data_IF_280090499866
#
_entry.id   IF_280090499866
#
_cell.length_a   1.000
_cell.length_b   1.000
_cell.length_c   1.000
_cell.angle_alpha   90.00
_cell.angle_beta   90.00
_cell.angle_gamma   90.00
#
_symmetry.space_group_name_H-M   'P 1'
#
loop_
_entity.id
_entity.type
_entity.pdbx_description
1 polymer ?
#
# COMPACT_ATOMS: atom_id res chain seq x y z
N UNK A 1 9.81 -6.17 21.52
CA UNK A 1 8.41 -6.95 21.71
C UNK A 1 7.55 -6.06 22.05
N UNK A 2 7.52 -5.15 22.81
CA UNK A 2 5.79 -4.24 22.40
C UNK A 2 5.84 -4.06 21.27
N UNK A 3 7.04 -3.20 20.66
CA UNK A 3 6.74 -2.44 19.06
C UNK A 3 6.23 -3.52 18.51
N UNK A 4 6.72 -4.60 18.19
CA UNK A 4 6.39 -5.74 17.32
C UNK A 4 4.74 -6.46 17.73
N UNK A 5 4.55 -6.18 18.89
CA UNK A 5 3.28 -6.83 20.01
C UNK A 5 2.16 -5.63 18.92
N UNK A 6 2.35 -4.33 18.81
CA UNK A 6 1.76 -3.47 18.32
C UNK A 6 1.65 -3.19 17.28
N UNK A 7 2.74 -3.42 16.54
CA UNK A 7 2.00 -3.69 14.98
C UNK A 7 1.79 -4.76 14.50
N UNK A 8 2.04 -5.87 15.03
CA UNK A 8 1.19 -7.36 14.87
C UNK A 8 -0.54 -6.99 15.11
N UNK A 9 -0.52 -6.47 16.12
CA UNK A 9 -2.01 -6.14 16.88
C UNK A 9 -2.99 -5.47 15.94
N UNK A 10 -2.12 -4.55 15.46
CA UNK A 10 -2.52 -3.59 14.16
C UNK A 10 -2.99 -3.89 13.05
N UNK A 11 -2.49 -5.16 12.48
CA UNK A 11 -2.63 -5.80 11.30
C UNK A 11 -3.31 -7.06 11.45
N UNK A 12 -3.58 -7.88 12.72
CA UNK A 12 -4.85 -8.07 13.06
C UNK A 12 -5.46 -7.87 13.64
N UNK A 13 -5.94 -7.01 14.21
CA UNK A 13 -7.28 -6.03 14.34
C UNK A 13 -8.17 -5.78 13.44
N UNK A 14 -9.46 -7.03 13.51
CA UNK A 14 -11.06 -6.46 12.75
C UNK A 14 -11.91 -5.00 13.66
N UNK A 15 -11.46 -4.63 14.57
CA UNK A 15 -12.28 -3.73 15.41
C UNK A 15 -11.00 -2.47 15.04
N UNK A 16 -11.55 -1.48 15.05
CA UNK A 16 -11.19 0.06 14.50
C UNK A 16 -10.97 0.24 15.96
N UNK A 17 -11.37 0.50 17.08
CA UNK A 17 -11.11 0.71 18.11
C UNK A 17 -9.73 0.43 18.57
N UNK A 18 -9.50 -1.13 18.34
CA UNK A 18 -8.63 -2.39 18.88
C UNK A 18 -7.41 -2.00 17.60
N UNK A 19 -7.38 -1.56 16.39
CA UNK A 19 -6.73 -1.12 15.50
C UNK A 19 -5.82 0.26 15.93
N UNK A 20 -6.72 1.07 16.64
CA UNK A 20 -6.42 2.89 16.78
C UNK A 20 -5.47 2.25 18.26
N UNK A 21 -5.76 1.45 18.83
CA UNK A 21 -5.50 1.64 20.48
C UNK A 21 -3.95 0.54 19.64
N UNK A 22 -3.58 -0.43 18.92
CA UNK A 22 -2.41 -0.90 18.13
C UNK A 22 -1.30 0.08 17.54
N UNK A 23 -2.26 0.54 16.27
CA UNK A 23 -1.28 1.98 16.03
C UNK A 23 -0.65 2.67 16.71
N UNK A 24 -1.33 3.54 18.04
CA UNK A 24 -0.98 3.87 18.84
C UNK A 24 -0.14 4.13 20.08
N UNK A 25 -0.03 2.87 20.16
CA UNK A 25 0.61 1.87 21.15
C UNK A 25 2.18 1.39 21.11
N UNK A 26 2.24 1.38 19.51
CA UNK A 26 3.36 1.07 19.15
C UNK A 26 4.12 2.19 18.59
N UNK A 27 4.31 3.77 18.73
CA UNK A 27 4.27 4.96 18.73
C UNK A 27 5.57 5.20 20.11
N UNK A 28 4.74 5.09 20.87
CA UNK A 28 5.19 4.61 22.38
C UNK A 28 6.97 4.19 22.34
N UNK A 29 6.82 2.49 22.38
CA UNK A 29 7.95 1.73 21.80
C UNK A 29 9.09 3.00 21.03
N UNK A 30 8.50 3.05 19.81
CA UNK A 30 9.52 3.49 18.64
C UNK A 30 9.92 5.04 19.62
N UNK A 31 9.21 6.45 20.06
CA UNK A 31 9.74 6.77 20.66
C UNK A 31 10.90 6.95 21.48
N UNK A 32 10.67 5.92 21.91
CA UNK A 32 11.78 5.70 23.37
C UNK A 32 12.92 4.98 22.56
N UNK A 33 12.65 4.56 21.92
CA UNK A 33 14.10 3.65 20.92
C UNK A 33 14.94 4.84 20.26
N UNK A 34 13.99 5.68 19.26
CA UNK A 34 14.83 6.65 19.04
C UNK A 34 15.43 7.59 20.17
N UNK A 35 14.90 8.12 21.11
CA UNK A 35 15.05 9.18 21.98
C UNK A 35 16.12 8.32 23.04
N UNK A 36 16.27 7.80 23.66
CA UNK A 36 16.96 6.74 24.45
C UNK A 36 18.70 6.11 24.04
N UNK A 37 18.47 5.43 22.74
CA UNK A 37 19.30 4.31 21.66
C UNK A 37 19.89 5.33 20.75
N UNK A 38 19.24 6.40 20.12
CA UNK A 38 19.60 7.21 18.60
C UNK A 38 20.60 7.56 19.01
N UNK A 39 21.38 8.56 17.53
CA UNK A 39 22.14 9.00 18.14
C UNK A 39 22.24 10.97 16.99
N UNK A 40 22.88 11.83 17.65
CA UNK A 40 22.95 12.83 16.93
C UNK A 40 21.47 13.85 17.65
N UNK A 41 20.60 13.84 16.87
CA UNK A 41 19.55 14.86 16.97
C UNK A 41 18.62 13.84 17.93
N UNK A 42 18.49 12.98 18.14
CA UNK A 42 17.58 11.67 18.49
C UNK A 42 16.43 12.36 19.11
N UNK A 43 16.53 13.12 20.39
CA UNK A 43 15.59 14.13 20.74
C UNK A 43 14.19 14.60 20.12
N UNK A 44 15.19 15.61 19.39
CA UNK A 44 14.27 16.38 18.13
C UNK A 44 13.48 15.04 17.27
N UNK A 45 13.84 14.25 16.79
CA UNK A 45 13.79 13.27 15.84
C UNK A 45 13.02 12.47 16.45
N UNK A 46 12.84 11.93 17.53
CA UNK A 46 11.67 11.24 17.80
C UNK A 46 10.29 11.94 18.21
N UNK A 47 10.58 13.55 18.88
CA UNK A 47 9.57 14.34 19.31
C UNK A 47 8.48 14.39 17.88
N UNK A 48 9.90 14.92 16.69
CA UNK A 48 9.11 15.35 15.58
C UNK A 48 8.04 14.20 14.98
N UNK A 49 9.00 12.63 14.78
CA UNK A 49 8.14 11.58 14.48
C UNK A 49 7.06 10.95 15.37
N UNK A 50 7.04 11.39 16.38
CA UNK A 50 5.89 11.18 17.44
C UNK A 50 4.67 12.16 17.34
N UNK A 51 4.98 13.42 17.00
CA UNK A 51 4.53 14.50 16.51
C UNK A 51 3.40 14.40 15.55
N UNK A 52 4.05 14.17 14.44
CA UNK A 52 3.74 14.07 13.01
C UNK A 52 2.60 12.91 12.95
N UNK A 53 3.18 11.73 13.46
CA UNK A 53 2.33 10.68 13.10
C UNK A 53 1.09 10.36 14.35
N UNK A 54 1.03 11.30 15.34
CA UNK A 54 -0.22 11.28 16.12
C UNK A 54 -1.27 12.20 15.70
N UNK A 55 -0.85 13.30 14.92
CA UNK A 55 -1.81 14.57 14.53
C UNK A 55 -2.92 13.83 13.38
N UNK A 56 -1.79 13.06 12.61
CA UNK A 56 -2.38 11.93 11.52
C UNK A 56 -3.38 11.06 12.18
N UNK A 57 -2.95 10.05 13.41
CA UNK A 57 -3.85 9.26 13.83
C UNK A 57 -4.70 10.14 14.47
N UNK A 58 -4.75 11.25 15.42
CA UNK A 58 -6.06 11.51 15.78
C UNK A 58 -7.34 12.15 14.93
N UNK A 59 -6.97 12.54 13.59
CA UNK A 59 -7.98 12.67 12.40
C UNK A 59 -8.17 11.22 11.95
N UNK A 60 -7.46 10.56 11.82
CA UNK A 60 -8.25 9.13 11.14
C UNK A 60 -9.54 8.67 12.37
N UNK A 61 -9.04 8.56 13.77
CA UNK A 61 -9.92 8.79 14.26
C UNK A 61 -11.28 9.49 14.37
N UNK A 62 -11.32 10.75 13.88
CA UNK A 62 -12.21 11.36 13.77
C UNK A 62 -13.01 10.74 12.55
N UNK A 63 -12.42 10.35 11.38
CA UNK A 63 -12.60 9.38 10.50
C UNK A 63 -13.48 7.93 10.76
N UNK A 64 -13.40 7.17 12.10
CA UNK A 64 -13.52 6.17 12.96
C UNK A 64 -14.75 6.52 13.49
N UNK A 65 -14.87 7.32 14.28
CA UNK A 65 -15.94 8.05 15.01
C UNK A 65 -17.11 8.68 14.28
N UNK A 66 -16.76 8.94 12.74
CA UNK A 66 -17.85 9.41 11.63
C UNK A 66 -18.51 8.43 11.14
N UNK A 67 -17.91 6.83 10.98
CA UNK A 67 -18.50 5.76 10.86
C UNK A 67 -19.26 5.12 11.87
N UNK A 68 -18.63 4.96 12.99
CA UNK A 68 -19.01 4.76 14.22
C UNK A 68 -20.82 4.94 14.54
N UNK A 69 -20.85 6.76 14.63
CA UNK A 69 -21.94 7.20 14.43
C UNK A 69 -23.15 7.22 13.48
N UNK A 70 -22.16 7.00 12.51
CA UNK A 70 -23.15 7.05 11.07
C UNK A 70 -23.53 5.72 11.16
N UNK A 71 -22.86 4.57 11.27
CA UNK A 71 -23.68 3.32 11.45
C UNK A 71 -24.63 2.86 12.49
N UNK A 72 -24.93 3.35 13.83
CA UNK A 72 -25.43 3.89 14.69
C UNK A 72 -27.13 4.47 13.72
N UNK A 73 -26.75 5.52 13.48
CA UNK A 73 -27.84 6.05 12.79
C UNK A 73 -28.97 5.20 11.69
N UNK A 74 -28.08 4.33 10.69
CA UNK A 74 -28.51 3.77 10.21
C UNK A 74 -29.15 2.05 10.48
N UNK A 75 -28.38 1.99 11.64
CA UNK A 75 -28.68 0.21 12.10
C UNK A 75 -29.16 0.11 13.22
N UNK A 76 -28.68 1.56 14.14
CA UNK A 76 -29.66 1.01 15.79
C UNK A 76 -28.55 0.51 16.41
N UNK A 77 -27.20 0.28 16.30
CA UNK A 77 -26.54 -0.76 16.99
C UNK A 77 -24.99 0.34 16.51
N UNK A 78 -24.71 0.36 17.73
CA UNK A 78 -22.69 0.71 17.73
C UNK A 78 -21.69 -0.45 17.51
N UNK A 79 -21.04 0.01 16.75
CA UNK A 79 -20.06 -1.24 16.26
C UNK A 79 -18.82 -0.42 16.09
N UNK A 80 -17.53 -1.12 16.27
CA UNK A 80 -16.34 -0.93 15.69
C UNK A 80 -16.05 -1.89 14.94
N UNK A 81 -16.34 -2.96 14.48
CA UNK A 81 -16.09 -4.07 13.42
C UNK A 81 -16.32 -3.51 12.08
N UNK A 82 -14.61 -3.86 11.56
CA UNK A 82 -14.53 -3.35 10.17
C UNK A 82 -15.25 -3.93 9.27
N UNK A 83 -15.86 -5.78 10.07
CA UNK A 83 -16.41 -6.04 8.60
C UNK A 83 -17.83 -5.65 8.22
N UNK A 84 -18.35 -5.28 9.36
CA UNK A 84 -19.54 -4.17 9.21
C UNK A 84 -19.68 -3.26 8.19
N UNK A 85 -18.41 -2.25 8.55
CA UNK A 85 -18.60 -1.43 8.03
C UNK A 85 -17.96 -1.39 6.03
N UNK A 86 -17.36 -2.86 6.13
CA UNK A 86 -17.62 -3.04 4.31
C UNK A 86 -18.94 -3.28 3.65
N UNK A 87 -19.92 -3.68 4.41
CA UNK A 87 -21.08 -4.04 3.68
C UNK A 87 -21.97 -2.56 3.89
N UNK A 88 -21.38 -1.30 4.49
CA UNK A 88 -22.18 -0.46 4.24
C UNK A 88 -22.40 0.53 3.11
N UNK A 89 -23.22 1.37 2.76
CA UNK A 89 -23.73 1.93 1.87
C UNK A 89 -23.27 3.37 2.30
N UNK A 90 -22.15 4.08 1.81
CA UNK A 90 -21.68 5.07 2.64
C UNK A 90 -22.21 6.59 1.15
N UNK A 91 -22.97 8.03 1.39
CA UNK A 91 -23.29 8.92 0.77
C UNK A 91 -21.68 9.40 0.66
N UNK A 92 -21.83 9.59 -0.84
CA UNK A 92 -20.45 9.92 -1.02
C UNK A 92 -19.79 11.11 -0.47
N UNK A 93 -20.84 12.14 0.30
CA UNK A 93 -20.01 13.22 0.98
C UNK A 93 -19.50 12.81 2.49
N UNK A 94 -19.91 11.93 2.74
CA UNK A 94 -19.94 11.51 3.88
C UNK A 94 -18.22 10.68 3.49
N UNK A 95 -18.20 9.60 2.42
CA UNK A 95 -17.12 9.14 2.14
C UNK A 95 -16.11 9.59 2.15
N UNK A 96 -16.20 11.05 1.51
CA UNK A 96 -15.23 11.94 0.84
C UNK A 96 -14.35 12.57 2.32
N UNK A 97 -15.22 13.09 3.26
CA UNK A 97 -14.45 13.50 4.57
C UNK A 97 -13.73 12.15 5.28
N UNK A 98 -14.67 11.08 5.55
CA UNK A 98 -13.56 9.58 6.08
C UNK A 98 -12.32 9.62 5.38
N UNK A 99 -12.89 9.62 4.04
CA UNK A 99 -11.72 9.56 2.67
C UNK A 99 -10.22 10.50 3.60
N UNK A 100 -10.90 12.05 3.21
CA UNK A 100 -9.90 12.57 3.85
C UNK A 100 -8.89 12.04 5.44
N UNK A 101 -9.74 11.91 6.17
CA UNK A 101 -9.60 11.60 7.68
C UNK A 101 -8.68 10.75 7.38
N UNK A 102 -8.83 9.30 6.96
CA UNK A 102 -8.24 8.08 6.87
C UNK A 102 -7.03 8.21 6.03
N UNK A 103 -7.18 8.79 4.83
CA UNK A 103 -5.82 9.45 3.76
C UNK A 103 -4.90 10.22 4.63
N UNK A 104 -4.93 11.35 5.89
CA UNK A 104 -3.86 11.83 6.83
C UNK A 104 -3.28 11.16 7.50
N UNK A 105 -3.58 10.23 8.11
CA UNK A 105 -3.17 9.42 8.86
C UNK A 105 -2.30 8.22 8.30
N UNK A 106 -2.55 7.53 7.42
CA UNK A 106 -2.22 7.16 6.44
C UNK A 106 -1.31 7.25 5.69
N UNK A 107 -1.41 8.20 5.29
CA UNK A 107 -0.67 9.25 4.17
C UNK A 107 0.77 9.47 5.08
N UNK A 108 1.11 10.34 5.95
CA UNK A 108 2.21 10.71 6.94
C UNK A 108 2.41 8.93 7.09
N UNK A 109 2.09 7.78 7.21
CA UNK A 109 2.77 7.09 8.15
C UNK A 109 3.44 6.03 6.76
N UNK A 110 2.75 6.40 5.72
CA UNK A 110 3.31 6.22 4.09
C UNK A 110 4.41 6.63 3.53
N UNK A 111 4.74 7.58 3.96
CA UNK A 111 5.84 9.17 3.87
C UNK A 111 5.11 9.62 2.58
N UNK A 112 3.92 9.40 2.56
CA UNK A 112 3.39 10.23 1.15
C UNK A 112 3.85 11.74 0.96
N UNK A 113 4.41 12.49 0.10
CA UNK A 113 4.85 13.72 -0.17
C UNK A 113 3.38 15.03 -0.19
N UNK A 114 3.17 15.60 0.56
CA UNK A 114 4.42 16.48 1.37
C UNK A 114 4.78 15.49 2.96
N UNK A 115 3.74 14.76 3.53
CA UNK A 115 3.81 14.28 4.81
C UNK A 115 4.97 13.63 5.11
N UNK A 116 6.23 13.59 4.60
CA UNK A 116 7.54 12.56 4.68
C UNK A 116 8.31 12.94 5.17
N UNK A 117 8.48 14.41 5.84
CA UNK A 117 9.53 15.07 6.63
C UNK A 117 10.22 14.59 7.63
N UNK A 118 9.23 14.02 8.40
CA UNK A 118 9.64 13.17 9.76
C UNK A 118 10.55 11.61 9.32
N UNK A 119 10.44 11.04 8.33
CA UNK A 119 11.10 10.16 7.81
C UNK A 119 12.28 9.94 7.70
N UNK A 120 13.22 10.73 7.22
CA UNK A 120 14.31 10.97 7.07
C UNK A 120 15.51 11.29 8.32
N UNK A 121 14.81 12.28 9.25
CA UNK A 121 15.02 12.51 10.53
C UNK A 121 15.30 11.40 11.56
N UNK A 122 13.98 10.76 11.92
CA UNK A 122 14.00 9.71 12.41
C UNK A 122 14.69 8.42 11.95
N UNK A 123 14.94 7.92 11.00
CA UNK A 123 15.65 6.94 10.49
C UNK A 123 17.27 7.30 10.67
N UNK A 124 17.62 8.39 10.29
CA UNK A 124 18.88 8.78 10.77
C UNK A 124 19.68 8.98 12.15
N UNK A 125 18.95 9.78 12.76
CA UNK A 125 19.01 9.20 14.43
C UNK A 125 18.75 8.02 14.87
N UNK A 126 17.79 7.22 14.41
CA UNK A 126 17.67 5.56 14.99
C UNK A 126 18.82 5.09 15.48
N UNK A 127 19.08 4.14 16.21
CA UNK A 127 19.37 2.75 16.42
C UNK A 127 19.33 1.86 14.85
N UNK A 128 20.15 1.22 14.68
CA UNK A 128 19.87 -0.07 13.69
C UNK A 128 18.46 -0.83 13.43
N UNK A 129 18.69 -1.32 14.69
CA UNK A 129 17.17 -2.50 14.22
C UNK A 129 15.85 -1.64 14.38
N UNK A 130 15.85 -0.13 15.44
CA UNK A 130 15.09 0.56 14.88
C UNK A 130 14.76 1.02 13.53
N UNK A 131 15.81 1.74 12.99
CA UNK A 131 15.74 2.00 11.79
C UNK A 131 15.17 0.61 10.54
N UNK A 132 15.55 -0.23 10.87
CA UNK A 132 15.13 -1.88 10.44
C UNK A 132 13.50 -1.99 10.65
N UNK A 133 13.23 -2.05 11.23
CA UNK A 133 11.87 -2.25 11.84
C UNK A 133 10.95 -1.22 11.47
N UNK A 134 11.13 0.29 11.43
CA UNK A 134 10.63 1.42 11.05
C UNK A 134 10.64 1.25 8.94
N UNK A 135 11.62 0.98 8.68
CA UNK A 135 11.27 1.10 7.63
C UNK A 135 10.63 -0.42 6.87
N UNK A 136 11.09 -1.11 7.58
CA UNK A 136 10.39 -3.02 6.68
C UNK A 136 9.29 -3.07 7.27
N UNK A 137 8.41 -2.78 8.34
CA UNK A 137 7.62 -2.78 8.91
C UNK A 137 6.35 -1.66 8.88
N UNK A 138 6.71 -0.76 9.99
CA UNK A 138 5.93 0.70 10.01
C UNK A 138 5.48 1.39 8.69
N UNK A 139 6.51 1.49 8.16
CA UNK A 139 5.83 2.22 6.78
C UNK A 139 4.52 1.49 5.85
N UNK A 140 4.34 -0.14 6.04
CA UNK A 140 3.70 -0.97 5.55
C UNK A 140 2.07 -0.74 6.00
N UNK A 141 2.36 -0.11 7.26
CA UNK A 141 0.91 -0.03 8.27
C UNK A 141 0.28 0.97 7.51
N UNK A 142 0.74 2.15 6.99
CA UNK A 142 -0.08 3.05 6.31
C UNK A 142 -0.47 2.70 5.38
N UNK A 143 0.20 1.97 4.00
CA UNK A 143 -0.71 1.36 3.15
C UNK A 143 -1.36 0.05 3.23
N UNK A 144 -1.18 -0.66 4.43
CA UNK A 144 -2.30 -1.48 4.73
C UNK A 144 -3.62 -1.00 5.16
N UNK A 145 -3.35 0.18 5.92
CA UNK A 145 -4.24 0.93 5.99
C UNK A 145 -5.22 1.31 4.75
N UNK A 146 -5.03 1.97 4.03
CA UNK A 146 -5.36 1.93 2.40
C UNK A 146 -6.34 0.80 2.04
N UNK A 147 -5.27 -0.04 1.80
CA UNK A 147 -6.06 -1.47 1.33
C UNK A 147 -7.03 -2.28 2.49
N UNK A 148 -6.96 -2.34 3.54
CA UNK A 148 -7.59 -2.82 4.40
C UNK A 148 -9.26 -1.97 4.60
N UNK A 149 -8.74 -0.49 4.63
CA UNK A 149 -9.71 0.32 5.52
C UNK A 149 -10.45 1.29 4.54
N UNK A 150 -9.52 2.36 3.57
CA UNK A 150 -9.55 3.39 2.71
C UNK A 150 -10.52 2.91 1.24
N UNK A 151 -9.50 1.82 0.70
CA UNK A 151 -10.68 1.19 -0.69
C UNK A 151 -11.64 0.56 -0.21
N UNK A 152 -11.73 -0.89 0.21
CA UNK A 152 -13.36 -0.98 0.19
C UNK A 152 -14.36 -0.40 1.20
N UNK A 153 -13.89 0.30 2.38
CA UNK A 153 -15.49 1.36 2.59
C UNK A 153 -15.47 2.40 1.91
N UNK A 154 -14.62 3.05 1.44
CA UNK A 154 -14.83 4.27 1.19
C UNK A 154 -14.54 4.38 -0.65
N UNK A 155 -15.45 3.21 -1.46
CA UNK A 155 -14.72 3.23 -2.71
C UNK A 155 -14.81 4.23 -3.83
N UNK A 156 -15.99 4.93 -3.81
CA UNK A 156 -16.27 6.50 -4.59
C UNK A 156 -15.77 7.54 -4.29
N UNK A 157 -15.06 7.59 -2.82
CA UNK A 157 -14.26 8.63 -2.92
C UNK A 157 -12.67 8.13 -3.09
N UNK A 158 -12.48 6.81 -2.92
CA UNK A 158 -10.92 6.22 -3.54
C UNK A 158 -10.79 6.44 -4.98
N UNK A 159 -12.16 6.49 -6.16
CA UNK A 159 -12.30 6.89 -7.24
C UNK A 159 -11.80 7.88 -7.43
N UNK A 160 -12.68 8.81 -6.90
CA UNK A 160 -12.27 10.00 -7.08
C UNK A 160 -11.00 11.10 -6.75
N UNK A 161 -10.31 10.71 -5.63
CA UNK A 161 -8.97 10.99 -5.14
C UNK A 161 -7.99 10.33 -6.16
N UNK A 162 -8.26 9.58 -7.19
CA UNK A 162 -6.95 9.27 -7.35
C UNK A 162 -6.07 9.90 -8.41
N UNK A 163 -6.08 11.16 -9.25
CA UNK A 163 -5.77 11.96 -9.72
C UNK A 163 -5.01 12.70 -8.71
N UNK A 164 -5.50 13.14 -7.05
CA UNK A 164 -4.31 13.85 -6.22
C UNK A 164 -3.97 12.86 -5.84
N UNK A 165 -4.05 11.33 -5.43
CA UNK A 165 -3.14 10.36 -5.14
C UNK A 165 -1.91 9.90 -6.44
N UNK A 166 -2.39 10.02 -7.64
CA UNK A 166 -1.54 9.96 -8.40
C UNK A 166 -0.15 11.34 -8.70
N UNK A 167 -0.53 12.37 -9.06
CA UNK A 167 -0.15 13.28 -8.60
C UNK A 167 0.88 13.54 -7.43
N UNK A 168 0.52 13.40 -6.14
CA UNK A 168 1.35 13.11 -4.84
C UNK A 168 2.27 12.08 -4.97
N UNK A 169 1.78 10.94 -5.53
CA UNK A 169 2.78 9.49 -5.71
C UNK A 169 4.23 9.74 -6.93
N UNK A 170 3.68 10.49 -7.87
CA UNK A 170 4.69 10.92 -8.88
C UNK A 170 5.60 11.78 -8.11
N UNK A 171 4.89 12.71 -7.66
CA UNK A 171 6.28 13.98 -7.24
C UNK A 171 7.29 12.92 -5.79
N UNK A 172 6.44 12.27 -5.20
CA UNK A 172 7.32 11.46 -4.09
C UNK A 172 8.04 10.50 -4.57
N UNK A 173 7.66 9.88 -5.89
CA UNK A 173 9.11 9.46 -6.81
C UNK A 173 10.32 9.64 -7.32
N UNK A 174 9.54 10.94 -8.10
CA UNK A 174 10.76 12.00 -8.42
C UNK A 174 11.92 12.98 -7.64
N UNK A 175 10.88 13.76 -6.53
CA UNK A 175 11.57 14.41 -5.26
C UNK A 175 12.34 13.24 -4.94
N UNK A 176 11.65 12.74 -3.88
CA UNK A 176 12.64 10.96 -2.72
C UNK A 176 13.74 10.94 -4.02
N UNK A 177 13.58 10.11 -5.47
CA UNK A 177 14.97 9.64 -6.24
C UNK A 177 15.72 11.13 -5.99
N UNK A 178 15.52 12.18 -6.36
CA UNK A 178 16.72 13.38 -6.56
C UNK A 178 17.23 13.26 -4.99
N UNK A 179 16.11 13.65 -4.47
CA UNK A 179 16.59 14.18 -2.72
C UNK A 179 17.77 13.14 -2.67
N UNK A 180 17.42 11.60 -2.51
CA UNK A 180 18.37 10.64 -2.46
C UNK A 180 19.44 10.77 -3.21
N UNK A 181 19.52 11.33 -4.49
CA UNK A 181 20.71 11.39 -4.96
C UNK A 181 21.43 12.58 -4.52
N UNK A 182 21.57 13.56 -4.22
CA UNK A 182 21.67 15.07 -3.14
C UNK A 182 22.58 14.44 -2.17
N UNK A 183 22.19 13.39 -0.87
CA UNK A 183 22.34 13.26 0.03
C UNK A 183 23.93 12.86 0.22
N UNK A 184 24.69 13.26 1.47
CA UNK A 184 25.72 13.28 1.74
C UNK A 184 25.68 11.75 2.77
N UNK A 185 24.80 11.80 3.75
CA UNK A 185 24.56 10.66 4.36
C UNK A 185 24.04 9.55 4.33
N UNK A 186 24.13 8.06 4.38
CA UNK A 186 24.01 6.85 3.74
C UNK A 186 23.12 6.78 4.81
N UNK A 187 22.56 6.95 5.80
CA UNK A 187 21.30 6.43 6.37
C UNK A 187 20.25 7.53 5.52
N UNK A 188 20.26 8.54 5.73
CA UNK A 188 19.47 9.38 5.26
C UNK A 188 18.94 9.22 3.42
N UNK A 189 20.15 8.82 2.91
CA UNK A 189 19.93 8.15 1.43
C UNK A 189 19.05 7.57 1.21
N UNK A 190 18.89 6.37 2.21
CA UNK A 190 18.47 4.95 2.08
C UNK A 190 16.67 5.41 2.91
N UNK A 191 16.44 6.01 3.53
CA UNK A 191 15.48 6.92 4.27
C UNK A 191 14.84 7.66 2.75
N UNK A 192 15.23 8.25 2.09
CA UNK A 192 14.85 9.22 0.99
C UNK A 192 14.01 8.10 -0.49
N UNK A 193 15.07 6.68 -0.50
CA UNK A 193 14.92 6.07 -1.55
C UNK A 193 13.73 4.98 -0.86
N UNK A 194 13.11 5.11 -0.23
CA UNK A 194 12.19 4.48 0.92
C UNK A 194 11.30 5.63 0.86
N UNK A 195 11.24 7.18 0.52
CA UNK A 195 10.01 7.85 -0.06
C UNK A 195 9.83 7.28 -1.33
N UNK A 196 10.69 7.62 -1.83
CA UNK A 196 10.39 7.18 -3.73
C UNK A 196 9.84 5.80 -3.62
N UNK A 197 10.24 4.80 -3.02
CA UNK A 197 9.57 3.69 -3.46
C UNK A 197 7.96 3.61 -2.52
N UNK A 198 8.26 3.91 -1.42
CA UNK A 198 6.85 3.72 -1.27
C UNK A 198 5.37 4.67 -2.42
N UNK A 199 5.88 5.71 -2.38
CA UNK A 199 5.73 6.52 -3.21
C UNK A 199 5.00 5.87 -4.69
N UNK A 200 5.57 4.99 -5.05
CA UNK A 200 5.42 3.71 -6.16
C UNK A 200 4.57 2.90 -5.45
N UNK A 201 4.35 2.58 -4.37
CA UNK A 201 3.52 1.21 -3.92
C UNK A 201 2.09 2.23 -4.01
N UNK A 202 1.85 3.99 -3.68
CA UNK A 202 0.75 4.47 -3.63
C UNK A 202 0.32 4.38 -5.00
N UNK A 203 0.79 4.97 -6.06
CA UNK A 203 0.39 4.91 -7.23
C UNK A 203 0.08 3.43 -8.10
N UNK A 204 0.25 2.22 -7.81
CA UNK A 204 0.03 0.96 -8.07
C UNK A 204 -0.90 0.75 -7.57
N UNK A 205 -1.42 0.82 -6.40
CA UNK A 205 -3.06 0.60 -5.31
C UNK A 205 -3.97 1.52 -5.92
N UNK A 206 -3.68 2.64 -6.22
CA UNK A 206 -4.67 3.63 -6.79
C UNK A 206 -4.50 3.35 -8.08
N UNK A 207 -4.14 2.58 -8.59
CA UNK A 207 -4.46 2.01 -10.31
C UNK A 207 -5.99 1.28 -10.31
N UNK A 208 -6.42 1.09 -9.18
CA UNK A 208 -7.65 0.50 -8.77
C UNK A 208 -7.74 -0.51 -9.82
N UNK A 209 -7.03 -1.51 -9.95
CA UNK A 209 -7.04 -2.80 -11.11
C UNK A 209 -6.28 -3.91 -10.00
N UNK A 210 -6.46 -5.66 -10.26
CA UNK A 210 -5.73 -6.30 -9.44
C UNK A 210 -4.36 -6.10 -9.68
N UNK A 211 -3.46 -6.00 -11.24
CA UNK A 211 -2.39 -5.88 -11.11
C UNK A 211 -1.68 -5.12 -10.45
N UNK A 212 -2.01 -3.52 -10.54
CA UNK A 212 -1.53 -2.56 -9.75
C UNK A 212 -1.55 -3.27 -8.19
N UNK A 213 -2.82 -3.48 -7.86
CA UNK A 213 -2.74 -3.58 -6.24
C UNK A 213 -1.99 -4.89 -5.96
N UNK A 214 -2.04 -5.97 -6.65
CA UNK A 214 -0.75 -7.04 -6.16
C UNK A 214 0.60 -6.59 -6.19
N UNK A 215 0.77 -5.39 -7.54
CA UNK A 215 1.92 -4.94 -7.42
C UNK A 215 2.42 -4.48 -6.67
N UNK A 216 1.67 -3.84 -5.63
CA UNK A 216 1.72 -2.66 -4.61
C UNK A 216 2.08 -3.79 -3.53
N UNK A 217 1.40 -4.33 -2.98
CA UNK A 217 1.52 -5.48 -2.03
C UNK A 217 2.59 -6.36 -2.48
N UNK A 218 3.27 -6.50 -3.13
CA UNK A 218 4.69 -7.61 -3.30
C UNK A 218 5.28 -6.33 -3.28
N UNK A 219 5.37 -5.39 -3.89
CA UNK A 219 6.34 -4.05 -3.14
C UNK A 219 6.58 -3.86 -2.27
N UNK A 220 5.63 -3.34 -1.24
CA UNK A 220 5.80 -3.35 0.21
C UNK A 220 7.02 -4.95 0.87
N UNK A 221 6.25 -5.87 0.57
CA UNK A 221 7.18 -7.13 1.30
C UNK A 221 8.64 -6.89 0.35
N UNK A 222 8.71 -6.34 -0.91
CA UNK A 222 10.04 -6.94 -1.63
C UNK A 222 11.01 -5.39 -0.82
N UNK A 223 10.37 -3.66 -0.66
CA UNK A 223 10.80 -3.00 -0.02
C UNK A 223 11.21 -3.26 1.84
N UNK A 224 10.58 -4.40 2.16
CA UNK A 224 10.33 -4.27 3.97
C UNK A 224 12.31 -5.17 3.83
N UNK A 225 12.47 -6.15 2.91
CA UNK A 225 13.50 -7.28 2.84
C UNK A 225 14.79 -6.22 2.38
N UNK A 226 14.62 -5.88 1.13
CA UNK A 226 15.96 -4.98 0.50
C UNK A 226 16.26 -3.42 1.51
N UNK A 227 15.42 -2.81 1.68
CA UNK A 227 15.67 -1.74 2.76
C UNK A 227 16.18 -2.27 4.03
N UNK A 228 15.51 -3.13 4.63
CA UNK A 228 15.63 -3.77 6.07
C UNK A 228 17.35 -4.37 5.61
N UNK A 229 17.80 -4.93 4.85
CA UNK A 229 18.68 -5.53 4.30
C UNK A 229 19.84 -3.73 3.87
N UNK A 230 19.48 -3.29 3.79
CA UNK A 230 20.19 -1.99 3.57
C UNK A 230 20.18 -1.10 5.03
N UNK A 231 19.38 -0.79 5.81
CA UNK A 231 19.75 -0.28 6.67
C UNK A 231 20.72 -0.98 8.06
N UNK A 232 20.60 -2.49 7.93
CA UNK A 232 21.25 -3.46 8.64
C UNK A 232 22.95 -3.14 7.74
N UNK A 233 23.42 -3.28 6.61
CA UNK A 233 24.87 -2.71 5.67
C UNK A 233 25.18 -1.71 6.70
N UNK A 234 24.25 -0.43 6.55
CA UNK A 234 24.51 1.17 6.97
C UNK A 234 24.66 0.91 8.53
N UNK A 235 24.30 0.04 9.20
CA UNK A 235 24.55 -0.08 10.77
C UNK A 235 25.86 -0.77 10.90
N UNK A 236 26.44 -1.98 10.18
CA UNK A 236 27.22 -2.74 10.32
C UNK A 236 28.58 -1.29 9.86
N UNK A 237 28.59 -1.04 9.09
CA UNK A 237 29.65 -0.01 8.60
C UNK A 237 29.83 0.80 9.92
N UNK A 238 28.58 1.60 10.43
CA UNK A 238 28.68 2.43 11.17
C UNK A 238 29.60 2.01 12.37
N UNK A 239 29.03 0.56 12.71
CA UNK A 239 29.45 0.13 14.00
C UNK A 239 31.18 0.13 13.94
N UNK A 240 31.80 -0.24 12.76
CA UNK A 240 33.43 0.21 12.70
C UNK A 240 33.46 1.02 12.28
N UNK A 241 33.35 2.15 11.77
CA UNK A 241 33.72 3.35 11.48
C UNK A 241 33.18 4.99 12.70
N UNK A 242 32.11 4.72 13.10
CA UNK A 242 31.21 5.71 13.47
C UNK A 242 30.85 6.73 12.89
N UNK A 243 31.08 6.62 11.44
CA UNK A 243 30.70 7.51 10.36
C UNK A 243 29.50 7.44 9.98
N UNK A 244 28.56 8.06 9.26
CA UNK A 244 27.60 8.12 8.06
C UNK A 244 27.86 8.62 6.53
N UNK A 245 28.69 9.93 7.00
CA UNK A 245 28.90 10.28 5.77
C UNK A 245 30.02 9.76 4.63
N UNK A 246 29.05 9.64 3.43
CA UNK A 246 29.80 9.00 2.12
C UNK A 246 30.72 9.38 1.99
N UNK A 247 31.48 10.17 2.15
CA UNK A 247 33.22 10.43 1.73
C UNK A 247 34.11 10.23 2.49
N UNK A 248 33.91 9.96 3.28
CA UNK A 248 34.60 8.80 4.79
C UNK A 248 34.75 7.23 3.68
N UNK A 249 34.66 7.14 3.12
CA UNK A 249 34.35 5.80 2.66
C UNK A 249 34.69 5.59 0.84
N UNK A 250 35.65 4.10 0.64
CA UNK A 250 36.18 4.30 -0.49
C UNK A 250 36.98 2.72 -0.51
N UNK A 251 36.79 1.99 -1.53
CA UNK A 251 37.52 1.10 -1.70
C UNK A 251 37.11 -0.40 -0.99
N UNK A 252 35.83 -0.47 -0.23
CA UNK A 252 35.64 -0.99 0.73
C UNK A 252 35.76 -2.70 0.48
N UNK A 253 35.19 -3.21 -1.29
CA UNK A 253 35.08 -4.07 -1.78
C UNK A 253 36.80 -4.85 -1.41
N UNK A 254 37.99 -4.20 -1.48
CA UNK A 254 38.99 -4.95 -1.20
C UNK A 254 39.20 -5.55 0.02
N UNK A 255 38.90 -4.19 1.23
CA UNK A 255 38.86 -4.85 2.73
C UNK A 255 37.96 -6.16 3.16
N UNK A 256 36.48 -5.44 3.02
CA UNK A 256 34.97 -6.45 3.19
C UNK A 256 34.65 -7.38 2.34
N UNK A 257 35.20 -7.97 1.37
CA UNK A 257 34.44 -8.30 0.31
C UNK A 257 32.99 -9.40 -0.16
N UNK A 258 32.92 -9.90 1.31
CA UNK A 258 31.95 -10.78 1.06
C UNK A 258 30.47 -9.54 1.88
N UNK A 259 30.87 -8.51 2.77
CA UNK A 259 30.15 -7.42 2.87
C UNK A 259 29.71 -6.72 1.77
N UNK A 260 30.99 -6.48 0.74
CA UNK A 260 30.65 -5.69 -0.77
C UNK A 260 29.56 -6.31 -1.42
N UNK A 261 29.86 -7.86 -1.48
CA UNK A 261 28.99 -8.62 -1.98
C UNK A 261 27.44 -9.02 -1.76
N UNK A 262 27.41 -8.76 -0.62
CA UNK A 262 26.38 -8.63 0.34
C UNK A 262 25.31 -7.59 -0.09
N UNK A 263 26.32 -5.75 -0.12
CA UNK A 263 25.91 -5.09 -0.21
C UNK A 263 25.39 -4.58 -2.18
N UNK A 264 25.92 -5.11 -2.62
CA UNK A 264 25.68 -5.41 -4.19
C UNK A 264 23.99 -6.24 -4.77
N UNK A 265 24.15 -7.26 -4.30
CA UNK A 265 23.02 -8.15 -4.21
C UNK A 265 21.81 -7.21 -3.31
N UNK A 266 21.85 -6.59 -2.31
CA UNK A 266 20.97 -5.75 -2.10
C UNK A 266 20.48 -4.73 -2.42
N UNK A 267 21.40 -3.89 -3.16
CA UNK A 267 21.31 -2.58 -3.94
C UNK A 267 21.00 -3.08 -5.61
N UNK A 268 21.27 -4.07 -5.96
CA UNK A 268 20.52 -4.68 -6.67
C UNK A 268 18.69 -5.29 -6.93
N UNK A 269 18.96 -5.34 -5.54
CA UNK A 269 17.24 -5.77 -5.24
C UNK A 269 16.22 -4.90 -4.98
N UNK A 270 16.85 -3.53 -4.64
CA UNK A 270 16.71 -2.36 -4.51
C UNK A 270 16.07 -1.64 -5.60
N UNK A 271 17.26 -1.45 -6.78
CA UNK A 271 16.85 -0.81 -8.05
C UNK A 271 15.50 -1.96 -8.45
N UNK A 272 15.60 -2.91 -8.29
CA UNK A 272 14.53 -3.60 -8.85
C UNK A 272 14.84 -4.84 -10.41
N UNK A 273 16.38 -4.69 -10.35
CA UNK A 273 17.32 -5.84 -11.28
C UNK A 273 16.10 -7.20 -10.97
N UNK A 274 15.45 -7.65 -12.33
CA UNK A 274 14.95 -8.86 -12.94
C UNK A 274 16.09 -10.07 -11.91
N UNK A 275 15.56 -11.07 -11.89
CA UNK A 275 15.77 -12.17 -11.08
C UNK A 275 15.56 -11.98 -9.30
N UNK A 276 15.82 -10.71 -8.72
CA UNK A 276 15.46 -9.92 -7.50
C UNK A 276 13.74 -9.73 -7.21
N UNK A 277 13.69 -9.84 -6.04
CA UNK A 277 12.34 -9.69 -5.44
C UNK A 277 12.04 -8.15 -5.76
N UNK A 278 12.53 -7.45 -6.07
CA UNK A 278 12.15 -5.59 -6.55
C UNK A 278 11.77 -5.63 -7.40
N UNK A 279 12.01 -6.00 -8.65
CA UNK A 279 11.85 -6.28 -10.12
C UNK A 279 10.24 -6.81 -9.96
N UNK A 280 9.40 -7.53 -9.52
CA UNK A 280 8.61 -7.71 -9.37
C UNK A 280 7.36 -6.77 -8.79
N UNK A 281 7.65 -6.73 -8.03
CA UNK A 281 6.80 -5.74 -7.51
C UNK A 281 6.32 -4.64 -8.45
N UNK A 282 7.06 -3.62 -8.89
CA UNK A 282 7.08 -2.66 -9.47
C UNK A 282 7.21 -2.35 -11.00
N UNK A 283 7.42 -3.52 -11.31
CA UNK A 283 7.05 -4.49 -12.56
C UNK A 283 5.38 -4.13 -12.72
N UNK A 284 5.17 -4.88 -11.88
CA UNK A 284 3.56 -5.35 -11.94
C UNK A 284 3.08 -3.33 -12.04
N UNK A 285 3.76 -3.21 -10.46
CA UNK A 285 2.86 -1.79 -10.26
C UNK A 285 2.73 -0.56 -12.04
N UNK A 286 3.89 -0.89 -12.87
CA UNK A 286 4.15 -0.34 -13.92
C UNK A 286 3.41 -0.85 -14.85
N UNK A 287 2.74 -2.35 -14.69
CA UNK A 287 1.78 -2.89 -16.14
C UNK A 287 0.16 -2.41 -15.57
N UNK A 288 0.07 -1.98 -13.88
CA UNK A 288 -0.78 -1.76 -13.38
C UNK A 288 -1.55 -0.22 -13.65
N UNK A 289 -0.18 0.48 -13.94
CA UNK A 289 -0.46 2.15 -14.46
C UNK A 289 -0.30 2.32 -16.11
N UNK A 290 0.36 1.28 -16.84
CA UNK A 290 0.11 1.30 -17.94
C UNK A 290 -0.95 1.20 -18.70
N UNK A 291 -1.71 0.32 -18.20
CA UNK A 291 -2.94 0.36 -18.58
C UNK A 291 -4.12 1.18 -18.64
N UNK A 292 -4.34 1.90 -17.57
CA UNK A 292 -4.71 3.34 -17.85
C UNK A 292 -4.94 3.83 -18.39
N UNK A 293 -5.71 5.00 -18.99
CA UNK A 293 -6.16 5.60 -20.25
C UNK A 293 -4.68 7.14 -20.51
N UNK A 294 -4.31 7.42 -19.49
CA UNK A 294 -3.09 8.25 -19.48
C UNK A 294 -1.94 7.54 -19.13
N UNK A 295 -1.59 6.99 -20.64
CA UNK A 295 0.33 6.32 -20.38
C UNK A 295 0.96 7.58 -19.88
N UNK A 296 1.00 8.78 -19.86
CA UNK A 296 1.49 9.77 -18.89
C UNK A 296 2.37 9.65 -17.26
N UNK A 297 1.53 8.65 -17.07
CA UNK A 297 1.58 8.33 -15.42
C UNK A 297 2.53 7.01 -15.07
N UNK A 298 2.35 6.29 -16.39
CA UNK A 298 3.76 5.31 -16.72
C UNK A 298 4.63 5.80 -16.59
N UNK A 299 5.06 6.39 -17.98
CA UNK A 299 6.13 7.16 -18.00
C UNK A 299 7.05 7.55 -17.12
N UNK A 300 6.08 8.88 -15.96
CA UNK A 300 6.88 9.44 -14.78
C UNK A 300 7.02 8.43 -13.48
N UNK A 301 6.56 7.48 -13.93
CA UNK A 301 6.59 6.09 -12.67
C UNK A 301 7.97 5.76 -13.36
N UNK A 302 8.17 4.98 -14.45
CA UNK A 302 9.60 4.60 -14.90
C UNK A 302 10.65 5.20 -14.78
N UNK A 303 10.56 6.79 -14.24
CA UNK A 303 11.76 7.75 -14.31
C UNK A 303 12.43 7.19 -13.17
N UNK A 304 11.15 6.44 -11.78
CA UNK A 304 11.58 6.36 -10.80
C UNK A 304 12.34 5.05 -10.57
N UNK A 305 12.76 4.34 -11.92
CA UNK A 305 13.84 3.36 -11.64
C UNK A 305 15.11 3.69 -12.37
N UNK A 306 14.94 4.41 -13.28
CA UNK A 306 16.21 5.21 -13.75
C UNK A 306 16.89 5.91 -12.44
N UNK A 307 16.29 6.69 -11.76
CA UNK A 307 16.61 7.53 -10.82
C UNK A 307 17.03 6.55 -9.75
N UNK A 308 15.86 5.48 -9.64
CA UNK A 308 16.65 4.58 -8.57
C UNK A 308 18.36 4.08 -8.67
N UNK A 309 18.44 3.51 -9.61
CA UNK A 309 19.70 2.69 -10.17
C UNK A 309 20.80 4.12 -9.89
N UNK A 310 20.55 5.40 -10.70
CA UNK A 310 21.27 6.38 -10.22
C UNK A 310 22.05 6.44 -8.78
N UNK A 311 20.80 6.95 -7.87
CA UNK A 311 21.74 7.14 -6.50
C UNK A 311 21.77 5.96 -5.69
N UNK A 312 21.14 4.26 -6.09
CA UNK A 312 22.08 3.27 -5.49
C UNK A 312 23.12 2.80 -5.58
N UNK A 313 22.96 3.05 -7.30
CA UNK A 313 24.81 2.35 -8.01
C UNK A 313 25.57 3.11 -7.46
N UNK A 314 25.28 4.75 -7.59
CA UNK A 314 26.60 5.92 -7.28
C UNK A 314 26.68 5.63 -5.71
N UNK A 315 25.56 5.36 -4.81
CA UNK A 315 26.53 4.99 -3.81
C UNK A 315 27.68 3.85 -3.74
N UNK A 316 26.89 3.00 -3.99
CA UNK A 316 27.63 1.61 -3.90
C UNK A 316 28.76 1.81 -4.55
N UNK A 317 29.50 2.54 -5.68
CA UNK A 317 30.41 3.03 -6.55
C UNK A 317 31.30 3.67 -5.29
N UNK A 318 30.81 4.62 -4.72
CA UNK A 318 31.92 5.83 -4.16
C UNK A 318 32.03 5.00 -2.66
N UNK A 319 31.39 4.05 -2.31
CA UNK A 319 31.91 3.09 -0.70
C UNK A 319 32.75 2.07 -0.78
N UNK A 320 32.46 1.14 -2.41
CA UNK A 320 32.88 0.02 -2.19
C UNK A 320 33.93 -0.07 -3.35
N UNK A 321 34.18 0.86 -4.51
CA UNK A 321 35.22 0.34 -5.59
C UNK A 321 35.82 1.86 -5.36
N UNK A 322 37.06 2.07 -6.35
CA UNK A 322 38.29 2.61 -5.74
C UNK A 322 39.68 2.18 -5.01
N UNK A 323 40.14 3.16 -4.86
CA UNK A 323 41.26 3.09 -3.73
C UNK A 323 41.17 3.52 -1.96
N UNK A 324 41.45 2.59 -1.28
CA UNK A 324 41.53 2.86 -0.31
C UNK A 324 42.37 3.89 0.25
N UNK A 325 41.52 4.95 0.10
CA UNK A 325 42.13 6.30 0.45
C UNK A 325 42.92 7.02 1.90
N UNK A 326 41.19 6.38 2.71
CA UNK A 326 41.22 6.83 4.07
C UNK A 326 42.10 5.39 5.21
N UNK A 327 42.92 5.68 5.93
CA UNK A 327 43.45 4.99 6.27
C UNK A 327 42.72 3.90 7.28
N UNK A 328 41.80 4.60 8.32
CA UNK A 328 40.75 4.32 8.72
C UNK A 328 39.90 3.33 7.97
N UNK A 329 39.76 2.92 7.15
CA UNK A 329 39.00 1.59 6.15
C UNK A 329 40.20 0.51 6.07
N UNK A 330 41.19 0.56 6.20
CA UNK A 330 42.38 -0.30 5.46
C UNK A 330 42.29 -1.76 6.65
N UNK A 331 41.45 -1.85 7.81
CA UNK A 331 41.66 -2.83 8.92
C UNK A 331 40.40 -2.93 9.33
N UNK A 332 39.55 -2.74 8.24
CA UNK A 332 38.11 -3.05 8.56
C UNK A 332 37.79 -4.10 8.43
N UNK A 333 37.39 -5.08 9.63
CA UNK A 333 37.17 -6.67 9.81
C UNK A 333 35.76 -6.92 8.47
N UNK A 334 36.04 -8.07 7.83
CA UNK A 334 34.64 -8.32 7.11
C UNK A 334 33.64 -8.67 8.14
N UNK A 335 32.55 -9.19 7.82
CA UNK A 335 31.14 -9.72 8.29
C UNK A 335 31.94 -11.29 9.16
N UNK A 336 31.50 -11.04 10.51
CA UNK A 336 31.36 -12.04 11.45
C UNK A 336 29.91 -13.01 10.71
N UNK A 337 30.27 -14.70 11.29
CA UNK A 337 29.09 -15.20 10.60
C UNK A 337 28.03 -15.39 11.49
N UNK A 338 27.47 -14.02 12.56
CA UNK A 338 26.76 -13.65 13.39
C UNK A 338 25.86 -12.19 11.79
N UNK A 339 26.63 -12.08 11.93
CA UNK A 339 26.03 -10.72 10.80
C UNK A 339 25.80 -11.26 9.53
N UNK A 340 26.85 -12.12 9.37
CA UNK A 340 25.86 -13.19 7.91
C UNK A 340 25.12 -13.79 8.27
N UNK A 341 24.55 -14.44 9.52
CA UNK A 341 23.22 -14.78 9.32
C UNK A 341 21.94 -14.18 9.75
N UNK A 342 22.28 -12.56 10.01
CA UNK A 342 21.14 -11.98 9.70
C UNK A 342 20.76 -11.54 8.69
N UNK A 343 21.61 -11.72 7.32
CA UNK A 343 21.57 -11.01 6.07
C UNK A 343 21.03 -12.63 5.11
N UNK A 344 21.46 -13.64 6.04
CA UNK A 344 20.95 -14.97 5.05
C UNK A 344 19.73 -15.38 4.94
N UNK A 345 18.62 -14.61 5.85
CA UNK A 345 16.93 -14.92 5.52
C UNK A 345 16.76 -14.09 4.42
N UNK A 346 17.06 -12.43 4.61
CA UNK A 346 17.01 -11.74 3.77
C UNK A 346 17.39 -12.09 1.97
N UNK A 347 18.63 -12.52 2.02
CA UNK A 347 19.01 -13.27 0.81
C UNK A 347 18.26 -13.97 0.03
N UNK A 348 18.11 -14.95 0.99
CA UNK A 348 17.33 -16.05 0.14
C UNK A 348 16.12 -15.87 0.18
N UNK A 349 15.45 -15.00 0.05
CA UNK A 349 13.93 -13.82 0.46
C UNK A 349 13.88 -13.23 -0.85
N UNK A 350 15.14 -12.58 -0.82
CA UNK A 350 15.12 -12.05 -2.22
C UNK A 350 15.32 -12.46 -3.78
N UNK A 351 16.12 -13.43 -3.53
CA UNK A 351 16.18 -14.13 -4.60
C UNK A 351 15.17 -14.94 -4.85
N UNK A 352 14.44 -15.84 -3.85
CA UNK A 352 13.18 -16.59 -4.04
C UNK A 352 12.44 -16.19 -4.79
N UNK A 353 11.58 -14.64 -4.07
CA UNK A 353 11.25 -13.96 -4.57
C UNK A 353 10.76 -13.30 -6.13
N UNK A 354 12.07 -13.43 -6.48
CA UNK A 354 12.51 -12.82 -7.92
C UNK A 354 12.59 -13.77 -8.75
N UNK A 355 13.04 -15.38 -8.23
CA UNK A 355 13.37 -16.42 -9.27
C UNK A 355 11.70 -17.14 -9.32
N UNK A 356 10.73 -17.36 -8.00
CA UNK A 356 9.43 -17.74 -7.73
C UNK A 356 8.96 -17.10 -6.96
N UNK A 357 8.01 -16.12 -6.94
CA UNK A 357 6.97 -15.38 -7.25
C UNK A 357 6.06 -15.58 -6.86
N UNK A 358 5.13 -17.35 -7.43
CA UNK A 358 3.91 -17.42 -7.19
C UNK A 358 3.46 -17.86 -6.02
N UNK A 359 4.04 -18.30 -5.05
CA UNK A 359 3.20 -18.65 -3.69
C UNK A 359 3.06 -17.25 -3.09
N UNK A 360 3.66 -15.79 -3.05
CA UNK A 360 3.45 -15.02 -2.65
C UNK A 360 1.96 -14.24 -3.58
N UNK A 361 2.40 -14.58 -5.10
CA UNK A 361 1.29 -13.91 -5.39
C UNK A 361 -0.06 -14.86 -5.71
N UNK A 362 -0.07 -16.01 -5.24
CA UNK A 362 -1.55 -16.42 -5.37
C UNK A 362 -2.12 -16.59 -4.05
N UNK A 363 -1.30 -15.90 -2.91
CA UNK A 363 -2.08 -15.89 -1.61
C UNK A 363 -2.52 -14.69 -1.51
N UNK A 364 -2.44 -13.42 -2.67
CA UNK A 364 -2.55 -11.97 -2.30
C UNK A 364 -4.59 -12.59 -3.36
N UNK A 365 -4.20 -13.16 -3.82
CA UNK A 365 -5.31 -13.18 -5.30
C UNK A 365 -6.50 -12.79 -4.68
N UNK A 366 -7.32 -13.74 -3.57
CA UNK A 366 -8.87 -13.65 -3.27
C UNK A 366 -8.93 -12.32 -2.37
N UNK A 367 -7.90 -12.11 -1.69
CA UNK A 367 -8.13 -10.63 -0.96
C UNK A 367 -7.85 -9.50 -1.68
N UNK A 368 -7.10 -9.17 -3.01
CA UNK A 368 -7.21 -8.42 -3.93
C UNK A 368 -8.58 -8.76 -4.50
N UNK A 369 -8.96 -9.63 -5.01
CA UNK A 369 -10.79 -9.57 -5.81
C UNK A 369 -11.35 -8.99 -4.91
N UNK A 370 -11.26 -9.20 -3.66
CA UNK A 370 -12.57 -8.66 -2.70
C UNK A 370 -12.43 -7.35 -2.87
N UNK A 371 -11.33 -7.17 -2.87
CA UNK A 371 -11.17 -4.92 -3.07
C UNK A 371 -11.27 -4.51 -4.32
N UNK A 372 -10.79 -5.29 -5.33
CA UNK A 372 -10.93 -4.82 -6.72
C UNK A 372 -12.76 -4.85 -6.86
N UNK A 373 -14.05 -5.89 -5.77
CA UNK A 373 -14.93 -6.10 -6.49
C UNK A 373 -15.84 -4.93 -5.96
N UNK A 374 -15.23 -4.10 -5.15
CA UNK A 374 -15.82 -3.21 -4.36
C UNK A 374 -15.21 -1.48 -4.66
N UNK A 375 -14.30 -1.69 -5.13
CA UNK A 375 -13.43 -0.04 -6.13
C UNK A 375 -13.69 -0.20 -7.31
N UNK A 376 -14.04 -1.20 -8.10
CA UNK A 376 -13.95 -1.27 -9.54
C UNK A 376 -14.61 -2.31 -9.81
N UNK A 377 -16.41 -2.56 -9.62
CA UNK A 377 -16.99 -3.31 -10.19
C UNK A 377 -17.22 -3.48 -11.29
N UNK A 378 -16.97 -2.84 -12.61
CA UNK A 378 -16.92 -2.78 -13.37
C UNK A 378 -15.45 -3.70 -14.37
N UNK A 379 -14.62 -3.53 -13.79
CA UNK A 379 -13.78 -4.32 -13.98
C UNK A 379 -13.49 -6.05 -13.57
N UNK A 380 -14.94 -6.39 -12.05
CA UNK A 380 -14.94 -7.28 -11.73
C UNK A 380 -15.83 -7.90 -12.73
N UNK A 381 -17.29 -7.15 -13.85
CA UNK A 381 -17.79 -7.73 -13.66
C UNK A 381 -17.33 -7.82 -15.24
N UNK A 382 -16.50 -7.38 -16.11
CA UNK A 382 -15.16 -7.64 -17.34
C UNK A 382 -14.64 -8.79 -16.89
N UNK A 383 -13.78 -8.82 -16.17
CA UNK A 383 -13.44 -10.32 -15.83
C UNK A 383 -13.88 -11.46 -16.08
N UNK A 384 -15.08 -11.24 -14.84
CA UNK A 384 -16.33 -12.65 -15.16
C UNK A 384 -16.77 -12.88 -16.45
N UNK A 385 -17.06 -11.76 -16.88
CA UNK A 385 -17.30 -12.19 -18.56
C UNK A 385 -16.33 -12.59 -19.41
N UNK A 386 -15.21 -12.33 -19.45
CA UNK A 386 -13.72 -12.78 -20.20
C UNK A 386 -13.24 -14.04 -19.40
N UNK A 387 -13.71 -14.60 -18.24
CA UNK A 387 -13.45 -16.06 -17.95
C UNK A 387 -14.33 -17.01 -18.15
N UNK A 388 -15.42 -16.45 -18.69
CA UNK A 388 -16.87 -17.53 -18.54
C UNK A 388 -17.71 -17.73 -16.90
N UNK A 389 -17.11 -16.64 -16.18
CA UNK A 389 -17.48 -17.19 -14.65
C UNK A 389 -19.14 -16.32 -13.98
N UNK A 390 -19.61 -16.62 -13.11
CA UNK A 390 -20.66 -16.25 -12.99
C UNK A 390 -20.29 -14.98 -12.32
N UNK A 391 -20.99 -13.61 -12.94
CA UNK A 391 -20.58 -12.39 -12.56
C UNK A 391 -21.02 -12.22 -10.97
N UNK A 392 -19.64 -11.54 -10.40
CA UNK A 392 -20.52 -11.28 -8.89
C UNK A 392 -21.25 -10.73 -8.46
N UNK A 393 -22.20 -11.54 -7.98
CA UNK A 393 -23.68 -11.06 -7.93
C UNK A 393 -23.39 -9.77 -7.06
N UNK A 394 -24.07 -8.19 -7.51
CA UNK A 394 -24.00 -7.24 -6.47
C UNK A 394 -24.73 -7.61 -5.35
N UNK A 395 -24.69 -7.21 -4.26
CA UNK A 395 -25.44 -8.08 -3.03
C UNK A 395 -26.42 -7.47 -2.91
N UNK A 396 -28.01 -8.35 -2.82
CA UNK A 396 -29.21 -8.01 -3.37
C UNK A 396 -29.61 -6.16 -2.75
N UNK A 397 -28.96 -5.69 -1.94
CA UNK A 397 -29.15 -4.31 -1.25
C UNK A 397 -28.68 -3.67 -3.01
N UNK A 398 -27.71 -3.66 -3.68
CA UNK A 398 -27.37 -2.93 -4.90
C UNK A 398 -28.25 -3.01 -5.97
N UNK A 399 -29.04 -3.71 -6.05
CA UNK A 399 -29.99 -4.13 -7.37
C UNK A 399 -31.92 -3.53 -6.82
N UNK A 400 -31.49 -3.12 -5.13
CA UNK A 400 -33.61 -2.87 -4.46
C UNK A 400 -33.48 -1.34 -5.03
N UNK A 401 -32.56 -0.58 -4.95
CA UNK A 401 -32.21 0.96 -5.51
C UNK A 401 -31.50 1.63 -6.60
N UNK A 402 -32.08 1.24 -7.69
CA UNK A 402 -32.02 1.74 -9.18
C UNK A 402 -33.39 1.25 -9.88
N UNK A 403 -34.12 2.63 -10.01
CA UNK A 403 -35.44 2.84 -10.60
C UNK A 403 -35.21 2.76 -12.54
N UNK A 404 -33.74 2.58 -13.19
CA UNK A 404 -33.28 2.56 -14.20
C UNK A 404 -33.38 1.33 -14.54
N UNK A 405 -32.88 0.23 -13.35
CA UNK A 405 -32.87 -1.54 -13.66
C UNK A 405 -34.22 -2.06 -13.77
N UNK A 406 -35.12 -1.60 -13.06
CA UNK A 406 -36.47 -1.95 -13.15
C UNK A 406 -36.96 -1.96 -14.44
N UNK A 407 -36.89 -1.08 -15.61
CA UNK A 407 -37.13 -1.22 -16.56
C UNK A 407 -36.45 -2.26 -17.58
N UNK A 408 -35.40 -2.73 -17.36
CA UNK A 408 -34.69 -3.72 -18.03
C UNK A 408 -35.56 -5.36 -17.80
N UNK A 409 -35.71 -5.19 -16.36
CA UNK A 409 -35.92 -6.87 -15.64
C UNK A 409 -37.34 -7.28 -16.19
N UNK A 410 -37.90 -6.64 -17.03
CA UNK A 410 -39.62 -6.96 -17.04
C UNK A 410 -40.34 -7.84 -18.70
N UNK A 411 -38.67 -8.14 -19.38
CA UNK A 411 -38.97 -8.81 -20.21
C UNK A 411 -38.32 -9.99 -20.18
N UNK A 412 -39.78 -11.04 -20.28
CA UNK A 412 -39.71 -12.92 -20.23
C UNK A 412 -39.28 -13.12 -22.03
N UNK A 413 -37.91 -13.43 -22.02
CA UNK A 413 -37.34 -14.42 -22.80
C UNK A 413 -37.99 -15.54 -22.61
N UNK A 414 -37.85 -16.55 -24.06
CA UNK A 414 -38.10 -18.62 -24.19
C UNK A 414 -37.02 -18.85 -23.61
N UNK A 415 -36.88 -20.24 -23.33
CA UNK A 415 -36.20 -20.62 -22.89
C UNK A 415 -35.25 -20.63 -23.91
N UNK A 416 -34.56 -19.76 -24.95
CA UNK A 416 -33.75 -20.09 -25.62
C UNK A 416 -33.33 -18.51 -26.38
N UNK A 417 -33.94 -17.87 -25.72
CA UNK A 417 -32.98 -16.36 -25.01
C UNK A 417 -33.85 -15.22 -26.03
N UNK A 418 -34.81 -15.80 -26.82
CA UNK A 418 -35.02 -14.23 -27.75
C UNK A 418 -36.71 -13.86 -26.86
N UNK A 419 -36.54 -12.37 -27.64
CA UNK A 419 -37.61 -11.73 -26.84
C UNK A 419 -38.90 -12.28 -27.18
N UNK A 420 -39.89 -12.02 -26.67
CA UNK A 420 -41.32 -12.53 -27.12
C UNK A 420 -42.02 -11.47 -27.71
N UNK A 421 -42.60 -12.11 -28.91
CA UNK A 421 -42.99 -10.44 -29.79
C UNK A 421 -44.37 -9.85 -28.57
N UNK A 422 -44.52 -8.59 -28.64
CA UNK A 422 -45.02 -7.90 -27.65
C UNK A 422 -46.65 -7.48 -28.01
N UNK A 423 -47.44 -8.87 -27.30
CA UNK A 423 -48.97 -8.20 -27.16
C UNK A 423 -49.17 -7.04 -27.04
N UNK A 424 -49.51 -5.92 -27.68
CA UNK A 424 -49.95 -4.78 -27.04
C UNK A 424 -51.53 -4.72 -27.44
N UNK A 425 -52.23 -4.52 -26.04
CA UNK A 425 -53.21 -4.73 -26.00
C UNK A 425 -53.65 -3.40 -26.11
N UNK A 426 -53.98 -3.16 -26.87
CA UNK A 426 -55.19 -1.44 -27.28
C UNK A 426 -56.49 -1.45 -27.87
N UNK A 427 -57.23 -1.63 -27.60
CA UNK A 427 -58.52 -1.37 -28.09
C UNK A 427 -59.44 -2.49 -28.90
N UNK A 428 -60.31 -3.08 -28.36
CA UNK A 428 -61.45 -3.44 -29.18
C UNK A 428 -62.71 -4.04 -28.63
N UNK A 429 -63.77 -3.03 -28.07
CA UNK A 429 -65.35 -3.49 -28.12
C UNK A 429 -65.61 -4.42 -29.48
N UNK A 430 -66.70 -5.22 -28.36
CA UNK A 430 -67.43 -6.00 -29.47
C UNK A 430 -68.76 -6.41 -28.82
N UNK A 431 -69.81 -5.69 -29.76
CA UNK A 431 -71.16 -6.00 -28.86
C UNK A 431 -71.84 -7.28 -29.13
N UNK A 432 -72.91 -7.35 -28.57
CA UNK A 432 -73.64 -8.34 -28.73
C UNK A 432 -73.60 -9.88 -28.67
N UNK A 433 -74.00 -11.20 -27.64
CA UNK A 433 -75.58 -11.40 -27.70
C UNK A 433 -75.62 -11.83 -26.85
N UNK A 434 -77.26 -12.28 -26.00
CA UNK A 434 -77.33 -13.08 -25.41
C UNK A 434 -77.61 -12.87 -23.74
N UNK A 435 -78.22 -12.53 -23.12
CA UNK A 435 -79.58 -12.82 -22.36
C UNK A 435 -79.88 -14.36 -21.56
N UNK A 436 -79.65 -13.86 -19.76
CA UNK A 436 -80.72 -14.22 -19.24
C UNK A 436 -80.42 -13.97 -17.64
N UNK A 437 -81.38 -13.15 -16.99
CA UNK A 437 -81.37 -13.01 -15.72
C UNK A 437 -83.26 -13.33 -15.47
N UNK A 438 -83.48 -13.86 -14.54
CA UNK A 438 -83.18 -13.59 -13.31
C UNK A 438 -83.11 -14.65 -11.93
N UNK A 439 -83.86 -14.22 -10.48
CA UNK A 439 -83.02 -13.93 -9.78
C UNK A 439 -83.33 -14.88 -8.35
N UNK A 440 -82.49 -14.11 -7.17
CA UNK A 440 -83.04 -14.32 -5.78
C UNK A 440 -82.34 -14.95 -4.94
N UNK A 441 -82.32 -13.92 -3.99
CA UNK A 441 -81.74 -13.98 -2.16
C UNK A 441 -82.08 -15.48 -1.86
N UNK A 442 -82.04 -15.47 -0.05
CA UNK A 442 -80.75 -15.22 0.32
C UNK A 442 -80.70 -16.37 1.61
N UNK A 443 -79.35 -16.46 1.85
CA UNK A 443 -79.37 -17.28 3.18
C UNK A 443 -78.24 -17.32 3.89
#
# INVERSE_FOLDING_TARGET
LVLQTGMLGAFMSLDFLLFFLFWEVMLVPMYFLIGIWGSDRRLYSAIKFFLYTLVGSVVMLLGILALYFYNHGVSGVYTFDVTQYHKLNLPFNLQWWVFLAFFLGFAIKVPMFPFHTWLPDAHTDAPTAGSVILAAVLLKMGTYGFIRFSLPILPDASRHFVPMIFLLSIIGIVYGALVALAQKDWKRLVAYSSVSHMAMVMLGMFALNPVGITGSIVQQLNHGISTGALFLIVGIVYERRHTREISEYGGLSKVMPVYAAIFLIMTMSSIGLPALNGFIGEFLILQGVFVLPSKMWAAFAASGIVLGAAYMLNLYQRTMFGKVENPKNERLLDLSHREFATFAPLLILAVWMGLYPAPFLRRLDTSVLHVISRVSPQYAQKMAADCGLPAPVPTAAALAENPAAKFLASVPCDANGKPLPSTGSGQGLSKGTGADIPPGEPR
#
